data_IF_646040176282
#
_entry.id   IF_646040176282
#
_cell.length_a   1.000
_cell.length_b   1.000
_cell.length_c   1.000
_cell.angle_alpha   90.00
_cell.angle_beta   90.00
_cell.angle_gamma   90.00
#
_symmetry.space_group_name_H-M   'P 1'
#
loop_
_entity.id
_entity.type
_entity.pdbx_description
1 polymer ?
#
# COMPACT_ATOMS: atom_id res chain seq x y z
N UNK A 1 -24.42 -8.24 0.47
CA UNK A 1 -24.12 -8.05 -0.24
C UNK A 1 -22.44 -7.47 0.25
N UNK A 2 -22.60 -7.00 1.45
CA UNK A 2 -21.28 -5.86 1.95
C UNK A 2 -20.21 -7.31 1.88
N UNK A 3 -20.25 -8.36 2.12
CA UNK A 3 -19.18 -9.96 2.25
C UNK A 3 -18.34 -9.61 0.93
N UNK A 4 -19.69 -9.73 -0.40
CA UNK A 4 -18.63 -9.82 -2.22
C UNK A 4 -17.79 -8.69 -1.65
N UNK A 5 -18.06 -7.45 -1.35
CA UNK A 5 -17.24 -6.33 -1.65
C UNK A 5 -16.21 -5.95 -1.16
N UNK A 6 -16.40 -6.80 0.36
CA UNK A 6 -14.76 -6.91 1.52
C UNK A 6 -14.09 -7.62 0.82
N UNK A 7 -14.83 -8.97 0.69
CA UNK A 7 -13.44 -9.98 0.07
C UNK A 7 -12.76 -9.50 -1.66
N UNK A 8 -13.68 -8.73 -2.30
CA UNK A 8 -13.56 -8.02 -3.88
C UNK A 8 -11.93 -6.83 -3.34
N UNK A 9 -12.24 -6.24 -2.36
CA UNK A 9 -11.09 -4.91 -1.45
C UNK A 9 -10.03 -5.46 -1.27
N UNK A 10 -10.16 -6.84 -0.29
CA UNK A 10 -9.26 -7.41 0.18
C UNK A 10 -8.14 -8.95 -0.95
N UNK A 11 -8.84 -9.01 -1.89
CA UNK A 11 -8.58 -9.34 -2.90
C UNK A 11 -7.40 -8.38 -4.16
N UNK A 12 -7.97 -6.93 -3.99
CA UNK A 12 -7.48 -6.20 -5.06
C UNK A 12 -5.98 -5.69 -3.94
N UNK A 13 -6.03 -5.53 -2.75
CA UNK A 13 -5.18 -5.20 -1.79
C UNK A 13 -3.94 -6.51 -2.02
N UNK A 14 -4.29 -7.74 -2.22
CA UNK A 14 -2.99 -9.14 -2.34
C UNK A 14 -2.66 -8.53 -3.82
N UNK A 15 -3.37 -8.26 -4.68
CA UNK A 15 -2.90 -8.24 -5.93
C UNK A 15 -1.91 -6.37 -5.95
N UNK A 16 -2.29 -5.77 -5.50
CA UNK A 16 -1.36 -4.76 -5.20
C UNK A 16 -0.18 -4.68 -4.71
N UNK A 17 -0.45 -5.52 -3.25
CA UNK A 17 0.86 -6.08 -2.68
C UNK A 17 1.81 -6.76 -3.68
N UNK A 18 1.56 -7.58 -4.60
CA UNK A 18 2.13 -8.24 -5.71
C UNK A 18 3.02 -7.62 -6.42
N UNK A 19 2.47 -6.49 -6.53
CA UNK A 19 2.71 -5.27 -7.71
C UNK A 19 3.20 -4.70 -7.19
N UNK A 20 3.59 -4.11 -5.98
CA UNK A 20 4.27 -3.40 -5.27
C UNK A 20 5.87 -4.13 -5.28
N UNK A 21 5.66 -5.37 -4.71
CA UNK A 21 6.54 -6.14 -4.37
C UNK A 21 7.46 -6.78 -5.83
N UNK A 22 7.29 -6.60 -6.55
CA UNK A 22 7.55 -6.61 -8.13
C UNK A 22 8.05 -4.96 -8.47
N UNK A 23 7.73 -4.31 -8.33
CA UNK A 23 7.93 -2.82 -8.69
C UNK A 23 9.32 -2.71 -7.99
N UNK A 24 9.49 -3.28 -6.88
CA UNK A 24 10.56 -2.87 -5.38
C UNK A 24 11.53 -3.71 -5.86
N UNK A 25 11.42 -5.04 -6.43
CA UNK A 25 12.68 -5.84 -7.11
C UNK A 25 13.05 -5.23 -8.39
N UNK A 26 12.18 -4.69 -9.16
CA UNK A 26 12.97 -4.32 -10.96
C UNK A 26 12.83 -2.99 -10.58
N UNK A 27 13.10 -2.00 -9.79
CA UNK A 27 12.75 -0.64 -9.23
C UNK A 27 13.55 0.14 -10.14
N UNK A 28 15.01 -0.10 -10.88
CA UNK A 28 15.77 0.48 -12.31
C UNK A 28 14.99 0.28 -13.55
N UNK A 29 13.78 -0.43 -13.47
CA UNK A 29 12.79 -0.44 -14.72
C UNK A 29 11.90 0.22 -14.64
N UNK A 30 11.38 0.58 -13.69
CA UNK A 30 10.13 1.66 -13.14
C UNK A 30 10.12 2.89 -13.61
N UNK A 31 9.70 3.07 -14.40
CA UNK A 31 9.86 4.96 -14.40
C UNK A 31 9.42 5.71 -13.82
N UNK A 32 9.84 7.18 -13.29
CA UNK A 32 9.56 7.76 -11.98
C UNK A 32 7.64 8.03 -12.21
N UNK A 33 7.31 8.07 -13.18
CA UNK A 33 5.74 8.20 -12.96
C UNK A 33 5.06 6.79 -12.97
N UNK A 34 5.61 5.78 -13.08
CA UNK A 34 4.94 4.68 -12.58
C UNK A 34 5.10 4.54 -10.82
N UNK A 35 6.08 4.83 -10.48
CA UNK A 35 6.22 4.88 -9.13
C UNK A 35 5.75 5.74 -8.24
N UNK A 36 5.13 6.96 -9.17
CA UNK A 36 4.09 8.24 -8.74
C UNK A 36 2.55 7.71 -8.30
N UNK A 37 2.21 6.42 -9.76
CA UNK A 37 0.99 6.22 -9.53
C UNK A 37 1.15 4.71 -8.77
N UNK A 38 2.22 3.75 -8.37
CA UNK A 38 1.90 3.23 -7.66
C UNK A 38 1.93 3.44 -6.25
N UNK A 39 2.29 4.67 -5.60
CA UNK A 39 2.75 5.23 -4.31
C UNK A 39 0.96 5.21 -4.31
N UNK A 40 0.22 6.16 -5.17
CA UNK A 40 -0.76 6.82 -4.93
C UNK A 40 -2.18 5.65 -4.86
N UNK A 41 -2.21 4.16 -5.84
CA UNK A 41 -2.64 3.38 -5.42
C UNK A 41 -2.70 2.62 -4.27
N UNK A 42 -1.20 2.98 -3.54
CA UNK A 42 -0.99 2.39 -2.37
C UNK A 42 -1.60 3.40 -1.43
N UNK A 43 -1.36 4.23 -1.72
CA UNK A 43 -2.30 5.00 -0.21
C UNK A 43 -3.72 5.04 -0.25
N UNK A 44 -4.55 5.13 -1.50
CA UNK A 44 -5.79 4.63 -1.46
C UNK A 44 -6.24 3.29 -0.85
N UNK A 45 -5.50 2.70 -1.02
CA UNK A 45 -5.36 1.10 -0.58
C UNK A 45 -5.47 0.73 0.94
N UNK A 46 -4.49 1.51 1.25
CA UNK A 46 -4.26 1.90 3.00
C UNK A 46 -5.50 2.56 3.54
N UNK A 47 -6.02 3.75 3.25
CA UNK A 47 -7.34 4.35 3.40
C UNK A 47 -8.48 3.38 3.81
N UNK A 48 -8.70 2.65 2.16
CA UNK A 48 -9.68 1.87 2.08
C UNK A 48 -9.78 0.74 3.28
N UNK A 49 -8.29 -0.44 3.53
CA UNK A 49 -8.17 -0.95 4.21
C UNK A 49 -8.48 -0.86 5.74
N UNK A 50 -8.35 0.70 6.42
CA UNK A 50 -8.42 1.37 7.35
C UNK A 50 -9.89 1.78 7.37
N UNK A 51 -10.56 2.30 6.49
CA UNK A 51 -12.57 2.60 6.65
C UNK A 51 -13.01 1.26 7.33
N UNK A 52 -12.71 -0.45 6.30
CA UNK A 52 -13.31 -1.32 6.89
C UNK A 52 -12.45 -1.66 8.09
N UNK A 53 -11.70 -1.33 8.40
CA UNK A 53 -11.32 -1.98 9.92
C UNK A 53 -11.73 -1.06 10.84
N UNK A 54 -11.99 0.71 10.55
CA UNK A 54 -13.37 1.39 11.66
C UNK A 54 -14.35 0.67 11.59
N UNK A 55 -15.09 0.40 10.54
CA UNK A 55 -16.15 -0.60 10.44
C UNK A 55 -16.28 -1.27 11.53
N UNK A 56 -15.56 -2.22 11.76
CA UNK A 56 -15.34 -3.75 11.94
C UNK A 56 -14.57 -3.10 13.81
N UNK A 57 -14.99 -1.88 14.01
CA UNK A 57 -14.27 -1.55 15.41
C UNK A 57 -12.63 -1.79 15.39
N UNK A 58 -12.35 -2.36 14.69
CA UNK A 58 -10.33 -2.30 14.65
C UNK A 58 -10.10 -0.91 14.37
N UNK A 59 -9.51 -0.52 15.36
CA UNK A 59 -8.69 0.88 14.97
C UNK A 59 -7.13 0.67 14.51
N UNK A 60 -7.09 0.54 13.12
CA UNK A 60 -5.62 0.79 12.92
C UNK A 60 -4.81 1.89 12.71
N UNK A 61 -4.05 1.97 13.59
CA UNK A 61 -3.06 3.49 13.45
C UNK A 61 -2.19 3.01 12.43
N UNK A 62 -1.60 3.52 11.03
CA UNK A 62 -0.35 3.32 10.92
C UNK A 62 0.70 4.13 11.88
N UNK A 63 1.44 3.03 11.62
CA UNK A 63 3.48 3.78 11.67
C UNK A 63 3.46 5.07 11.27
N UNK A 64 3.65 6.58 11.69
CA UNK A 64 3.59 7.62 10.99
C UNK A 64 4.85 7.65 10.10
N UNK A 65 5.83 7.01 10.33
CA UNK A 65 7.35 7.16 9.39
C UNK A 65 6.21 6.33 7.72
N UNK A 66 5.28 5.80 6.99
CA UNK A 66 4.79 5.20 6.54
C UNK A 66 4.09 5.99 5.47
N UNK A 67 3.12 6.81 6.17
CA UNK A 67 2.70 8.09 5.77
C UNK A 67 3.40 9.09 5.13
N UNK A 68 4.46 9.19 5.90
CA UNK A 68 5.69 10.74 5.20
C UNK A 68 6.83 9.50 3.98
N UNK A 69 7.01 8.50 4.29
CA UNK A 69 7.37 7.88 3.52
C UNK A 69 6.72 7.64 2.10
N UNK A 70 5.77 7.52 1.75
CA UNK A 70 4.16 7.87 0.82
C UNK A 70 4.56 9.11 0.53
N UNK A 71 4.27 10.15 0.94
CA UNK A 71 4.27 11.07 0.83
C UNK A 71 5.28 12.13 -0.38
N UNK A 72 6.55 11.71 0.84
CA UNK A 72 8.27 11.54 -0.21
C UNK A 72 8.42 11.14 -1.62
N UNK A 73 7.47 9.69 -1.62
CA UNK A 73 7.98 9.00 -2.67
C UNK A 73 6.66 9.81 -3.91
N UNK A 74 5.72 10.16 -3.29
CA UNK A 74 4.58 10.89 -4.30
C UNK A 74 5.23 12.43 -5.00
N UNK A 75 5.84 13.12 -4.29
CA UNK A 75 6.48 14.23 -4.36
C UNK A 75 8.13 14.36 -4.80
N UNK A 76 9.07 13.58 -4.44
CA UNK A 76 10.00 13.19 -5.44
C UNK A 76 10.66 11.82 -5.67
N UNK A 77 9.45 11.63 -6.32
CA UNK A 77 9.79 10.12 -7.49
C UNK A 77 10.78 10.37 -8.39
N UNK A 78 11.16 11.31 -9.22
CA UNK A 78 12.67 11.46 -10.22
C UNK A 78 13.18 11.35 -9.30
N UNK A 79 13.74 12.20 -8.07
CA UNK A 79 15.49 12.55 -7.27
C UNK A 79 15.22 11.21 -6.68
N UNK A 80 14.28 10.71 -5.87
CA UNK A 80 14.66 9.70 -4.89
C UNK A 80 15.87 8.10 -5.61
N UNK A 81 16.67 8.21 -4.69
CA UNK A 81 17.34 7.28 -5.29
C UNK A 81 16.37 5.55 -5.56
N UNK A 82 16.95 5.27 -6.03
CA UNK A 82 15.87 3.67 -6.74
C UNK A 82 16.12 2.62 -5.58
N UNK A 83 17.48 2.29 -4.26
CA UNK A 83 17.60 1.56 -3.55
C UNK A 83 16.48 2.19 -2.43
N UNK A 84 16.20 3.17 -2.02
CA UNK A 84 14.96 3.97 -1.06
C UNK A 84 13.87 4.03 -1.78
N UNK A 85 13.49 3.94 -3.21
CA UNK A 85 12.14 3.86 -3.41
C UNK A 85 11.80 2.68 -3.37
N UNK A 86 12.74 1.43 -3.52
CA UNK A 86 12.54 0.41 -3.85
C UNK A 86 12.22 -0.17 -2.07
N UNK A 87 12.97 0.00 -1.02
CA UNK A 87 12.45 0.08 0.21
C UNK A 87 11.15 0.73 0.36
N UNK A 88 10.78 1.64 0.47
CA UNK A 88 9.74 2.29 0.40
C UNK A 88 8.31 1.47 0.06
N UNK A 89 8.92 1.12 -0.76
CA UNK A 89 7.92 0.18 -1.82
C UNK A 89 7.36 -0.84 -1.12
N UNK A 90 8.88 -1.93 -0.43
CA UNK A 90 8.21 -3.13 -0.02
C UNK A 90 7.59 -2.74 1.83
N UNK A 91 8.62 -1.83 1.84
CA UNK A 91 7.42 -0.70 3.71
C UNK A 91 6.13 -1.03 3.29
N UNK A 92 5.52 -0.40 2.49
CA UNK A 92 4.01 0.07 1.54
C UNK A 92 3.59 -1.44 1.46
N UNK A 93 3.99 -2.51 0.59
CA UNK A 93 3.29 -3.18 0.52
C UNK A 93 3.53 -4.43 2.03
N UNK A 94 3.88 -4.61 2.69
CA UNK A 94 4.23 -5.14 4.06
C UNK A 94 3.15 -4.02 4.79
N UNK A 95 2.72 -2.94 4.85
CA UNK A 95 1.54 -2.52 5.28
C UNK A 95 0.31 -3.02 5.05
N UNK A 96 0.20 -2.86 3.88
CA UNK A 96 -1.18 -3.32 2.88
C UNK A 96 -1.72 -5.07 3.19
N UNK A 97 -0.35 -5.75 3.41
CA UNK A 97 -0.65 -6.73 3.78
C UNK A 97 -1.32 -6.83 5.21
N UNK A 98 -0.23 -6.44 5.94
CA UNK A 98 -0.42 -6.32 7.56
C UNK A 98 -2.44 -6.25 7.91
N UNK A 99 -2.48 -4.80 7.00
CA UNK A 99 -4.26 -4.18 7.07
C UNK A 99 -4.81 -4.96 6.52
N UNK A 100 -4.28 -5.74 5.17
CA UNK A 100 -5.54 -7.24 4.81
C UNK A 100 -5.59 -7.90 5.61
N UNK A 101 -4.99 -8.50 6.19
CA UNK A 101 -4.85 -9.72 6.88
C UNK A 101 -5.66 -9.53 8.53
N UNK A 102 -5.52 -8.21 9.29
CA UNK A 102 -6.19 -7.66 9.85
C UNK A 102 -8.11 -7.57 9.32
N UNK A 103 -7.76 -6.77 8.39
CA UNK A 103 -9.29 -7.27 7.75
C UNK A 103 -9.69 -8.49 7.85
N UNK A 104 -9.43 -9.43 7.21
CA UNK A 104 -9.80 -10.89 7.11
C UNK A 104 -10.10 -11.41 8.33
N UNK A 105 -9.29 -11.06 9.51
CA UNK A 105 -9.43 -11.39 11.12
C UNK A 105 -10.65 -11.23 12.01
N UNK A 106 -11.49 -9.77 11.53
CA UNK A 106 -12.48 -8.61 11.51
C UNK A 106 -13.40 -9.15 11.13
N UNK A 107 -13.51 -9.67 9.84
CA UNK A 107 -15.17 -10.15 9.52
C UNK A 107 -14.89 -11.80 9.16
#
# INVERSE_FOLDING_TARGET
MENANQNYRVTAASALVAELTTAAGSIGDVKPHQRKILVARAAAAIETQRELLDIGKGAASLPTGIVSDLDMLRRESASLPDALAAQILRQVADEIRRLADLVKQTI
#
